data_IF_129263761646
#
_entry.id   IF_129263761646
#
_cell.length_a   1.000
_cell.length_b   1.000
_cell.length_c   1.000
_cell.angle_alpha   90.00
_cell.angle_beta   90.00
_cell.angle_gamma   90.00
#
_symmetry.space_group_name_H-M   'P 1'
#
loop_
_entity.id
_entity.type
_entity.pdbx_description
1 polymer ?
#
# COMPACT_ATOMS: atom_id res chain seq x y z
N UNK A 1 27.15 -5.65 -60.16
CA UNK A 1 25.88 -4.67 -59.75
C UNK A 1 24.77 -6.05 -59.48
N UNK A 2 25.54 -6.39 -57.56
CA UNK A 2 24.20 -7.09 -57.48
C UNK A 2 24.18 -6.71 -55.90
N UNK A 3 25.38 -5.42 -55.19
CA UNK A 3 25.15 -5.04 -53.60
C UNK A 3 23.93 -4.21 -53.12
N UNK A 4 23.35 -3.28 -54.24
CA UNK A 4 22.33 -2.18 -53.54
C UNK A 4 20.86 -2.78 -53.38
N UNK A 5 20.57 -3.43 -53.47
CA UNK A 5 18.89 -4.27 -53.35
C UNK A 5 19.07 -4.57 -52.04
N UNK A 6 20.21 -5.03 -51.62
CA UNK A 6 20.48 -6.03 -50.21
C UNK A 6 20.52 -4.64 -48.93
N UNK A 7 20.72 -3.54 -49.59
CA UNK A 7 21.13 -2.34 -48.58
C UNK A 7 20.28 -1.57 -48.03
N UNK A 8 18.95 -1.55 -49.49
CA UNK A 8 17.25 -0.91 -48.92
C UNK A 8 16.48 -1.96 -48.33
N UNK A 9 16.60 -3.04 -48.28
CA UNK A 9 15.87 -4.31 -47.91
C UNK A 9 16.38 -4.26 -45.95
N UNK A 10 17.21 -4.10 -45.97
CA UNK A 10 18.00 -4.25 -44.56
C UNK A 10 17.38 -2.75 -43.67
N UNK A 11 17.71 -1.78 -44.25
CA UNK A 11 16.98 -0.55 -43.98
C UNK A 11 15.23 -0.34 -44.14
N UNK A 12 14.85 -1.01 -44.73
CA UNK A 12 13.58 -0.78 -44.54
C UNK A 12 12.85 -1.70 -43.32
N UNK A 13 13.99 -3.13 -43.00
CA UNK A 13 13.79 -3.84 -42.54
C UNK A 13 14.02 -3.49 -40.74
N UNK A 14 14.84 -2.29 -40.52
CA UNK A 14 15.59 -1.47 -39.35
C UNK A 14 14.45 -0.30 -39.14
N UNK A 15 13.85 0.33 -40.17
CA UNK A 15 12.50 0.99 -39.95
C UNK A 15 11.16 0.50 -39.60
N UNK A 16 10.96 -0.46 -40.24
CA UNK A 16 9.98 -1.21 -39.48
C UNK A 16 9.79 -1.71 -38.22
N UNK A 17 11.29 -2.52 -37.71
CA UNK A 17 11.70 -3.34 -36.32
C UNK A 17 11.35 -1.97 -35.62
N UNK A 18 11.65 -0.63 -35.54
CA UNK A 18 12.12 0.56 -35.05
C UNK A 18 10.91 1.87 -34.94
N UNK A 19 9.73 1.36 -35.79
CA UNK A 19 8.44 1.92 -35.68
C UNK A 19 7.65 0.94 -34.94
N UNK A 20 7.43 -0.63 -34.79
CA UNK A 20 6.92 -1.68 -34.10
C UNK A 20 7.47 -1.38 -32.70
N UNK A 21 8.60 -1.37 -32.46
CA UNK A 21 9.03 -1.36 -30.67
C UNK A 21 8.66 0.34 -30.38
N UNK A 22 9.04 1.72 -31.56
CA UNK A 22 8.38 2.76 -30.59
C UNK A 22 6.90 2.81 -30.13
N UNK A 23 6.51 2.01 -31.59
CA UNK A 23 4.63 1.93 -31.36
C UNK A 23 4.76 1.22 -29.99
N UNK A 24 5.06 -0.16 -29.80
CA UNK A 24 5.05 -0.97 -28.36
C UNK A 24 5.59 0.27 -26.97
N UNK A 25 6.47 0.84 -27.35
CA UNK A 25 6.56 1.31 -26.12
C UNK A 25 5.42 2.81 -25.94
N UNK A 26 4.94 3.30 -27.19
CA UNK A 26 3.93 4.07 -26.64
C UNK A 26 2.82 3.62 -25.92
N UNK A 27 2.30 2.35 -26.86
CA UNK A 27 1.17 1.74 -26.27
C UNK A 27 1.21 1.32 -24.25
N UNK A 28 2.50 0.88 -24.01
CA UNK A 28 2.84 0.52 -22.71
C UNK A 28 2.97 1.73 -22.24
N UNK A 29 3.09 3.05 -22.41
CA UNK A 29 2.98 4.44 -21.47
C UNK A 29 1.74 4.95 -21.33
N UNK A 30 1.29 4.78 -22.70
CA UNK A 30 -0.83 5.09 -22.58
C UNK A 30 -1.11 4.59 -21.42
N UNK A 31 -0.85 2.88 -21.12
CA UNK A 31 -1.59 2.10 -20.60
C UNK A 31 -0.99 2.53 -19.22
N UNK A 32 0.35 2.49 -18.96
CA UNK A 32 0.85 2.97 -17.55
C UNK A 32 0.00 4.00 -17.25
N UNK A 33 -0.06 5.27 -17.93
CA UNK A 33 -0.47 6.56 -17.45
C UNK A 33 -2.30 6.68 -17.50
N UNK A 34 -2.47 5.87 -17.84
CA UNK A 34 -4.14 5.59 -17.83
C UNK A 34 -4.46 4.65 -16.31
N UNK A 35 -3.44 3.50 -15.92
CA UNK A 35 -3.40 3.42 -14.36
C UNK A 35 -2.86 4.22 -14.05
N UNK A 36 -1.76 4.83 -13.59
CA UNK A 36 -1.95 6.00 -13.09
C UNK A 36 -3.22 6.71 -12.98
N UNK A 37 -3.84 7.37 -13.75
CA UNK A 37 -4.68 8.03 -13.31
C UNK A 37 -6.04 7.47 -13.14
N UNK A 38 -6.51 6.43 -13.06
CA UNK A 38 -7.49 5.59 -12.25
C UNK A 38 -6.83 5.04 -10.99
N UNK A 39 -5.35 4.90 -10.61
CA UNK A 39 -5.24 5.00 -9.38
C UNK A 39 -5.05 6.28 -8.53
N UNK A 40 -5.01 6.89 -9.54
CA UNK A 40 -4.85 8.76 -8.62
C UNK A 40 -6.62 8.99 -8.50
N UNK A 41 -7.38 8.78 -9.25
CA UNK A 41 -8.71 9.26 -8.92
C UNK A 41 -9.33 8.37 -7.55
N UNK A 42 -8.73 6.72 -7.76
CA UNK A 42 -9.45 5.67 -6.43
C UNK A 42 -8.43 6.35 -5.60
N UNK A 43 -7.25 6.71 -5.74
CA UNK A 43 -6.34 7.26 -4.44
C UNK A 43 -7.45 8.46 -3.76
N UNK A 44 -7.69 9.60 -5.20
CA UNK A 44 -8.57 10.95 -4.22
C UNK A 44 -9.58 10.60 -3.97
N UNK A 45 -10.44 9.97 -4.17
CA UNK A 45 -11.78 9.62 -3.85
C UNK A 45 -11.86 9.05 -2.53
N UNK A 46 -11.09 7.76 -2.30
CA UNK A 46 -10.86 7.26 -1.19
C UNK A 46 -10.05 8.38 0.07
N UNK A 47 -8.83 9.11 -0.78
CA UNK A 47 -8.79 10.23 0.26
C UNK A 47 -9.57 10.99 0.57
N UNK A 48 -10.18 11.71 -0.22
CA UNK A 48 -11.50 12.40 0.08
C UNK A 48 -12.27 12.22 0.81
N UNK A 49 -13.06 10.91 0.72
CA UNK A 49 -13.78 10.27 2.25
C UNK A 49 -13.24 10.15 3.32
N UNK A 50 -11.41 9.61 3.37
CA UNK A 50 -10.65 9.72 4.52
C UNK A 50 -10.57 11.00 5.15
N UNK A 51 -9.95 11.75 4.47
CA UNK A 51 -10.13 12.96 4.65
C UNK A 51 -10.99 14.09 5.42
N UNK A 52 -12.40 13.52 4.79
CA UNK A 52 -13.68 13.64 5.41
C UNK A 52 -13.54 13.06 6.69
N UNK A 53 -13.33 11.84 6.58
CA UNK A 53 -13.79 10.77 8.07
C UNK A 53 -12.98 11.16 8.90
N UNK A 54 -10.81 12.24 8.65
CA UNK A 54 -10.06 12.08 9.41
C UNK A 54 -10.32 13.88 10.01
N UNK A 55 -10.71 14.70 9.45
CA UNK A 55 -11.84 16.00 9.07
C UNK A 55 -13.12 16.01 10.31
N UNK A 56 -14.18 15.18 10.29
CA UNK A 56 -14.67 14.96 10.65
C UNK A 56 -14.89 14.52 12.37
N UNK A 57 -13.58 13.69 12.52
CA UNK A 57 -12.97 13.10 13.67
C UNK A 57 -14.14 11.60 14.36
N UNK A 58 -14.00 11.24 12.92
CA UNK A 58 -14.99 10.07 12.99
C UNK A 58 -13.85 8.74 13.22
N UNK A 59 -12.63 9.07 12.86
CA UNK A 59 -11.45 8.54 13.59
C UNK A 59 -11.28 9.39 14.59
N UNK A 60 -10.89 8.49 15.76
CA UNK A 60 -10.46 9.11 17.25
C UNK A 60 -8.67 9.69 16.89
N UNK A 61 -8.64 10.37 16.72
CA UNK A 61 -7.38 11.10 16.41
C UNK A 61 -6.47 11.24 18.03
N UNK A 62 -6.32 10.64 18.78
CA UNK A 62 -5.47 11.02 19.93
C UNK A 62 -4.26 11.34 19.04
N UNK A 63 -3.76 12.82 18.68
CA UNK A 63 -2.85 13.02 17.80
C UNK A 63 -1.68 13.09 18.30
N UNK A 64 -0.34 12.63 17.82
CA UNK A 64 0.96 12.22 18.36
C UNK A 64 1.07 11.00 19.39
N UNK A 65 1.30 9.99 18.62
CA UNK A 65 2.18 8.67 19.54
C UNK A 65 3.25 9.66 19.84
N UNK A 66 3.75 9.31 21.02
CA UNK A 66 4.69 9.72 21.96
C UNK A 66 6.32 9.98 20.49
N UNK A 67 7.04 10.40 20.77
CA UNK A 67 8.50 10.27 19.82
C UNK A 67 9.14 8.95 19.95
N UNK A 68 9.12 8.71 20.73
CA UNK A 68 9.61 6.91 20.85
C UNK A 68 8.49 5.91 20.39
N UNK A 69 7.16 5.86 20.46
CA UNK A 69 5.87 5.30 19.74
C UNK A 69 5.97 4.47 18.60
N UNK A 70 6.64 4.66 17.51
CA UNK A 70 6.70 4.39 16.42
C UNK A 70 8.23 4.34 15.66
N UNK A 71 8.87 3.79 14.85
CA UNK A 71 10.08 4.18 14.40
C UNK A 71 10.08 4.83 13.22
N UNK A 72 10.58 5.91 13.26
CA UNK A 72 11.10 7.16 11.80
C UNK A 72 11.25 5.94 11.04
N UNK A 73 11.12 6.20 9.45
CA UNK A 73 11.21 5.39 8.26
C UNK A 73 10.63 4.41 7.66
N UNK A 74 9.99 3.93 8.89
CA UNK A 74 8.69 2.37 8.73
C UNK A 74 7.57 2.80 8.23
N UNK A 75 6.59 1.28 8.16
CA UNK A 75 5.86 1.12 7.37
C UNK A 75 4.86 0.78 8.83
N UNK A 76 3.73 1.42 8.97
CA UNK A 76 2.54 0.82 10.30
C UNK A 76 1.45 0.38 9.22
N UNK A 77 1.23 -0.44 10.29
CA UNK A 77 -0.06 -1.54 9.71
C UNK A 77 -0.63 -1.06 11.46
N UNK A 78 -2.01 -0.87 11.10
CA UNK A 78 -3.19 -0.73 12.52
C UNK A 78 -4.34 -1.41 12.24
N UNK A 79 -4.39 -2.49 13.42
CA UNK A 79 -5.36 -3.09 13.55
C UNK A 79 -6.96 -2.48 14.45
N UNK A 80 -8.23 -2.59 13.37
CA UNK A 80 -9.45 -2.12 14.40
C UNK A 80 -9.76 -3.01 15.60
N UNK A 81 -10.71 -2.51 16.84
CA UNK A 81 -10.97 -3.05 17.46
C UNK A 81 -11.39 -4.28 17.28
N UNK A 82 -11.36 -4.80 16.06
CA UNK A 82 -12.39 -6.66 16.47
C UNK A 82 -11.34 -6.97 14.90
N UNK A 83 -10.28 -8.24 15.05
CA UNK A 83 -9.26 -8.91 14.33
C UNK A 83 -9.86 -10.55 14.76
N UNK A 84 -10.23 -10.92 13.08
CA UNK A 84 -10.33 -12.29 12.26
C UNK A 84 -9.42 -12.18 11.79
N UNK A 85 -8.96 -14.22 11.78
CA UNK A 85 -8.56 -14.36 11.31
C UNK A 85 -8.37 -14.92 9.64
N UNK A 86 -9.67 -15.40 9.78
CA UNK A 86 -10.46 -16.14 8.51
C UNK A 86 -10.68 -14.56 6.97
N UNK A 87 -10.94 -13.80 8.23
CA UNK A 87 -11.49 -12.55 7.57
C UNK A 87 -10.78 -11.98 6.76
N UNK A 88 -9.24 -11.90 7.64
CA UNK A 88 -7.94 -11.35 6.88
C UNK A 88 -6.71 -11.99 6.12
N UNK A 89 -7.13 -13.10 6.37
CA UNK A 89 -6.15 -14.12 5.39
C UNK A 89 -5.83 -13.69 3.57
N UNK A 90 -6.11 -12.50 3.49
CA UNK A 90 -5.93 -11.76 1.98
C UNK A 90 -4.69 -11.04 2.34
N UNK A 91 -5.08 -10.55 3.27
CA UNK A 91 -3.99 -9.19 4.23
C UNK A 91 -2.70 -10.26 4.68
N UNK A 92 -2.74 -11.26 5.80
CA UNK A 92 -2.06 -12.55 5.86
C UNK A 92 -1.04 -12.78 4.65
N UNK A 93 -1.67 -13.07 3.44
CA UNK A 93 -1.14 -13.89 2.46
C UNK A 93 0.40 -13.02 1.93
N UNK A 94 -0.74 -11.34 1.55
CA UNK A 94 0.32 -10.06 1.26
C UNK A 94 1.97 -9.44 2.58
N UNK A 95 1.73 -9.96 3.31
CA UNK A 95 2.51 -9.67 4.27
C UNK A 95 3.36 -10.58 4.51
N UNK A 96 2.92 -12.09 4.17
CA UNK A 96 3.82 -12.88 3.96
C UNK A 96 4.86 -13.27 2.71
N UNK A 97 4.08 -12.45 1.48
CA UNK A 97 4.81 -12.23 0.60
C UNK A 97 5.96 -11.07 0.87
N UNK A 98 6.01 -10.35 1.37
CA UNK A 98 6.55 -9.32 1.70
C UNK A 98 8.09 -9.28 2.58
N UNK A 99 7.35 -10.78 3.33
CA UNK A 99 8.63 -11.24 4.71
C UNK A 99 10.41 -10.75 3.89
N UNK A 100 10.88 -9.91 4.94
CA UNK A 100 12.36 -10.03 4.19
C UNK A 100 12.20 -8.72 3.75
N UNK A 101 11.36 -8.07 2.85
CA UNK A 101 11.61 -6.49 1.89
C UNK A 101 11.50 -5.52 2.37
N UNK A 102 10.63 -5.64 3.07
CA UNK A 102 10.49 -4.85 3.90
C UNK A 102 9.85 -4.28 5.66
N UNK A 103 10.11 -3.58 6.65
CA UNK A 103 10.03 -3.43 7.98
C UNK A 103 8.47 -2.69 7.87
N UNK A 104 7.77 -4.19 8.59
CA UNK A 104 6.39 -3.02 8.90
C UNK A 104 5.92 -3.22 10.74
N UNK A 105 6.05 -2.39 11.28
CA UNK A 105 5.10 -2.46 12.56
C UNK A 105 4.03 -2.55 12.79
N UNK A 106 3.41 -2.90 13.63
CA UNK A 106 1.62 -2.71 13.72
C UNK A 106 1.62 -1.83 14.90
N UNK A 107 0.07 -1.65 14.41
CA UNK A 107 -0.86 -0.81 16.51
C UNK A 107 -1.61 -1.73 16.41
N UNK A 108 -2.27 -2.25 17.47
CA UNK A 108 -3.14 -3.03 17.90
C UNK A 108 -3.86 -2.46 19.01
N UNK A 109 -5.41 -1.90 19.39
CA UNK A 109 -5.82 -2.20 20.61
C UNK A 109 -5.55 -3.22 21.51
N UNK A 110 -5.86 -2.48 22.51
CA UNK A 110 -5.50 -3.31 23.70
C UNK A 110 -5.84 -4.70 23.98
N UNK A 111 -7.24 -4.14 23.29
CA UNK A 111 -8.59 -5.65 23.62
C UNK A 111 -7.93 -6.78 22.60
N UNK A 112 -6.96 -6.55 21.00
CA UNK A 112 -7.17 -7.51 20.56
C UNK A 112 -5.53 -7.90 20.18
N UNK A 113 -4.28 -7.38 20.82
CA UNK A 113 -3.11 -6.76 20.88
C UNK A 113 -2.79 -8.00 20.80
N UNK A 114 -2.98 -9.16 21.89
CA UNK A 114 -2.77 -10.86 22.02
C UNK A 114 -2.91 -11.45 20.16
N UNK A 115 -4.16 -11.06 20.14
CA UNK A 115 -4.81 -12.24 18.80
C UNK A 115 -3.85 -12.04 17.85
N UNK A 116 -3.48 -10.37 17.51
CA UNK A 116 -2.24 -10.11 16.47
C UNK A 116 -1.13 -10.70 17.01
N UNK A 117 -0.76 -10.41 18.23
CA UNK A 117 0.82 -11.12 18.39
C UNK A 117 0.69 -12.74 18.12
N UNK A 118 -0.32 -13.44 18.31
CA UNK A 118 -1.07 -14.90 17.76
C UNK A 118 -0.68 -14.87 16.28
N UNK A 119 -1.29 -14.47 15.80
CA UNK A 119 -1.56 -14.18 14.29
C UNK A 119 -0.32 -13.97 13.91
N UNK A 120 0.81 -12.69 14.41
CA UNK A 120 1.94 -12.55 13.52
C UNK A 120 2.80 -14.06 13.77
N UNK A 121 2.37 -14.55 14.55
CA UNK A 121 3.38 -15.76 14.74
C UNK A 121 2.71 -16.93 13.84
N UNK A 122 1.34 -17.25 14.21
CA UNK A 122 1.05 -18.23 13.22
C UNK A 122 1.08 -18.71 12.08
N UNK A 123 0.76 -17.29 11.60
CA UNK A 123 1.02 -17.20 9.92
C UNK A 123 2.15 -16.37 9.79
N UNK A 124 3.02 -16.46 10.37
CA UNK A 124 4.45 -15.94 10.06
C UNK A 124 4.97 -14.67 9.34
N UNK A 125 3.72 -13.61 9.96
CA UNK A 125 3.53 -12.23 9.57
C UNK A 125 5.21 -11.20 8.96
N UNK A 126 5.41 -11.80 10.46
CA UNK A 126 6.84 -10.85 10.35
C UNK A 126 6.88 -9.32 10.86
N UNK A 127 5.43 -9.10 11.42
CA UNK A 127 5.42 -7.90 11.84
C UNK A 127 6.86 -7.55 12.83
N UNK A 128 7.31 -6.25 12.78
CA UNK A 128 9.08 -6.15 13.56
C UNK A 128 8.29 -5.58 15.08
N UNK A 129 7.53 -4.65 15.50
CA UNK A 129 7.14 -4.71 16.55
C UNK A 129 5.64 -4.35 16.56
N UNK A 130 4.72 -4.57 17.55
CA UNK A 130 3.60 -4.64 17.70
C UNK A 130 3.16 -3.89 18.94
N UNK A 131 2.45 -2.50 18.83
CA UNK A 131 2.29 -1.90 20.14
C UNK A 131 1.11 -1.54 20.25
N UNK A 132 0.88 -0.80 21.06
CA UNK A 132 -0.72 -1.03 21.81
C UNK A 132 -1.38 0.54 22.01
N UNK A 133 -1.99 0.67 20.97
CA UNK A 133 -3.23 2.24 20.80
C UNK A 133 -4.59 2.07 20.34
N UNK A 134 -5.70 2.73 20.96
CA UNK A 134 -6.60 2.92 21.08
C UNK A 134 -7.10 3.77 20.09
N UNK A 135 -5.95 4.95 19.26
CA UNK A 135 -6.04 5.97 18.79
C UNK A 135 -6.22 5.70 17.20
N UNK A 136 -6.71 4.62 16.68
CA UNK A 136 -7.18 3.50 15.28
C UNK A 136 -8.31 3.33 14.74
N UNK A 137 -9.31 3.17 16.79
CA UNK A 137 -10.76 2.74 16.81
C UNK A 137 -11.63 3.23 15.65
N UNK A 138 -12.40 2.35 14.94
CA UNK A 138 -13.35 2.68 13.78
C UNK A 138 -14.66 3.00 14.66
N UNK A 139 -15.69 3.99 14.39
CA UNK A 139 -16.96 4.27 15.14
C UNK A 139 -17.26 2.74 15.18
N UNK A 140 -18.65 2.68 16.46
CA UNK A 140 -19.57 1.33 16.31
C UNK A 140 -20.54 1.73 15.36
N UNK A 141 -20.27 2.62 14.19
CA UNK A 141 -21.42 2.46 12.85
C UNK A 141 -21.13 1.29 11.72
N UNK A 142 -19.94 1.01 12.40
CA UNK A 142 -19.11 0.35 11.21
C UNK A 142 -19.15 -1.07 11.25
N UNK A 143 -19.70 -1.49 12.53
CA UNK A 143 -19.35 -3.37 13.35
C UNK A 143 -18.98 -4.21 12.55
N UNK A 144 -19.97 -4.43 11.41
CA UNK A 144 -19.71 -5.77 10.82
C UNK A 144 -18.29 -5.25 9.61
N UNK A 145 -18.42 -4.72 9.14
CA UNK A 145 -17.48 -3.93 8.58
C UNK A 145 -16.00 -3.93 9.16
N UNK A 146 -16.02 -3.91 10.32
CA UNK A 146 -14.34 -3.48 11.34
C UNK A 146 -13.49 -5.05 10.48
N UNK A 147 -14.11 -5.69 11.01
CA UNK A 147 -13.35 -7.50 10.76
C UNK A 147 -12.39 -7.30 10.01
N UNK A 148 -12.58 -6.54 8.77
CA UNK A 148 -11.88 -6.95 7.31
C UNK A 148 -11.46 -5.99 6.75
N UNK A 149 -11.13 -4.70 7.71
CA UNK A 149 -9.93 -3.57 7.60
C UNK A 149 -8.59 -3.21 8.28
N UNK A 150 -7.73 -3.04 7.72
CA UNK A 150 -6.71 -2.18 8.22
C UNK A 150 -6.11 -1.53 7.57
N UNK A 151 -5.41 -0.70 9.00
CA UNK A 151 -5.13 1.11 8.19
C UNK A 151 -3.35 0.48 7.75
N UNK A 152 -2.98 1.24 6.99
CA UNK A 152 -1.52 1.52 6.36
C UNK A 152 -1.45 2.70 6.49
N UNK A 153 0.01 3.33 6.81
CA UNK A 153 0.63 4.62 6.18
C UNK A 153 2.14 4.45 6.75
N UNK A 154 3.05 5.39 6.34
CA UNK A 154 4.52 5.61 6.40
C UNK A 154 4.67 6.66 7.67
N UNK A 155 5.12 6.34 8.42
CA UNK A 155 5.70 7.24 9.36
C UNK A 155 7.47 7.30 8.24
N UNK A 156 7.02 9.26 8.32
CA UNK A 156 8.72 9.95 7.86
C UNK A 156 9.77 9.39 8.81
N UNK A 157 10.50 10.07 8.37
CA UNK A 157 11.58 10.58 9.81
C UNK A 157 11.49 11.86 10.56
N UNK A 158 10.62 13.00 9.64
CA UNK A 158 10.24 14.01 10.20
C UNK A 158 8.86 13.85 11.53
N UNK A 159 9.15 12.34 11.83
CA UNK A 159 7.76 11.58 12.89
C UNK A 159 6.55 12.22 12.18
N UNK A 160 6.20 12.47 11.13
CA UNK A 160 4.58 12.97 10.45
C UNK A 160 4.30 11.25 9.88
N UNK A 161 3.08 11.10 10.24
CA UNK A 161 2.33 10.11 9.15
C UNK A 161 1.98 10.61 7.30
N UNK A 162 2.56 9.89 6.99
CA UNK A 162 2.33 9.88 5.59
C UNK A 162 1.38 8.89 5.18
N UNK A 163 1.02 9.26 3.87
CA UNK A 163 -0.31 8.55 2.86
C UNK A 163 -0.83 7.42 3.35
N UNK A 164 -1.78 7.67 4.03
CA UNK A 164 -2.61 7.05 4.74
C UNK A 164 -4.06 5.95 4.24
N UNK A 165 -3.65 4.95 3.98
CA UNK A 165 -4.69 4.04 3.29
C UNK A 165 -5.43 2.86 3.96
N UNK A 166 -6.71 2.89 3.97
CA UNK A 166 -7.43 1.38 4.53
C UNK A 166 -7.34 0.43 3.60
N UNK A 167 -7.11 -0.72 3.65
CA UNK A 167 -6.48 -1.99 3.16
C UNK A 167 -8.07 -2.49 3.61
N UNK A 168 -8.52 -3.12 2.42
CA UNK A 168 -9.30 -3.94 2.52
C UNK A 168 -9.09 -5.07 1.47
N UNK A 169 -9.96 -6.47 1.28
CA UNK A 169 -9.62 -7.16 0.03
C UNK A 169 -10.11 -7.03 -1.50
N UNK A 170 -10.39 -5.71 -2.01
CA UNK A 170 -10.59 -4.34 -2.80
C UNK A 170 -9.97 -3.85 -3.08
N UNK A 171 -8.72 -3.51 -2.56
CA UNK A 171 -7.68 -1.67 -2.18
C UNK A 171 -6.38 -2.89 -3.37
N UNK A 172 -6.07 -1.62 -3.38
CA UNK A 172 -4.28 -1.70 -4.00
C UNK A 172 -3.42 -2.92 -3.26
N UNK A 173 -2.68 -3.57 -4.27
CA UNK A 173 -2.11 -4.64 -2.95
C UNK A 173 -0.89 -3.83 -2.21
N UNK A 174 -0.77 -4.43 -0.97
CA UNK A 174 0.26 -4.03 -0.10
C UNK A 174 1.56 -3.77 -0.52
N UNK A 175 1.94 -4.62 -1.53
CA UNK A 175 2.98 -4.78 -2.11
C UNK A 175 3.20 -3.24 -3.36
N UNK A 176 2.11 -3.21 -3.83
CA UNK A 176 2.20 -1.73 -4.36
C UNK A 176 2.19 -0.53 -4.32
N UNK A 177 0.97 -0.63 -2.87
CA UNK A 177 1.39 1.05 -2.20
C UNK A 177 2.75 0.88 -1.50
N UNK A 178 3.55 -0.56 -0.76
CA UNK A 178 5.03 0.32 -0.05
C UNK A 178 5.57 0.65 -1.60
N UNK A 179 5.53 -0.14 -2.86
CA UNK A 179 6.46 0.59 -3.74
C UNK A 179 5.85 1.97 -4.08
N UNK A 180 4.88 2.35 -4.25
CA UNK A 180 4.35 3.82 -4.15
C UNK A 180 5.20 4.56 -3.28
N UNK A 181 4.81 4.22 -2.17
CA UNK A 181 5.56 5.07 -1.03
C UNK A 181 6.95 5.35 -1.16
N UNK A 182 8.01 4.12 -1.38
CA UNK A 182 8.84 4.61 -1.48
C UNK A 182 9.34 5.21 -2.84
N UNK A 183 8.78 5.37 -3.67
CA UNK A 183 9.09 6.33 -4.84
C UNK A 183 8.88 7.23 -4.47
N UNK A 184 7.94 7.86 -3.24
CA UNK A 184 7.42 9.57 -3.41
C UNK A 184 8.14 9.49 -2.08
N UNK A 185 8.51 9.07 -1.30
CA UNK A 185 9.08 8.93 -0.20
C UNK A 185 10.89 9.12 -0.54
N UNK A 186 11.55 8.66 -1.07
CA UNK A 186 12.80 8.71 -1.46
C UNK A 186 13.12 9.37 -2.85
N UNK A 187 12.45 10.35 -2.96
CA UNK A 187 12.41 11.33 -3.71
C UNK A 187 13.04 13.09 -3.19
#
# INVERSE_FOLDING_TARGET
MKSSKWIWVLAAAYVLTGGVSLWYIQKQHKRTVALLSVVQRQQNDMYSLMATWMESGEIAHQIAPPEDFLTPGCFVLAFPDQVCDVCNIWLFNQLKALKGSVRIEAIAPVKVKKDVIVFNANYELQLADIKSSDAFMLPDTYQEEKREFAYIFYYSEDGKMLYPLLLNNKAISLKTYIHMVQMLAGG
#
